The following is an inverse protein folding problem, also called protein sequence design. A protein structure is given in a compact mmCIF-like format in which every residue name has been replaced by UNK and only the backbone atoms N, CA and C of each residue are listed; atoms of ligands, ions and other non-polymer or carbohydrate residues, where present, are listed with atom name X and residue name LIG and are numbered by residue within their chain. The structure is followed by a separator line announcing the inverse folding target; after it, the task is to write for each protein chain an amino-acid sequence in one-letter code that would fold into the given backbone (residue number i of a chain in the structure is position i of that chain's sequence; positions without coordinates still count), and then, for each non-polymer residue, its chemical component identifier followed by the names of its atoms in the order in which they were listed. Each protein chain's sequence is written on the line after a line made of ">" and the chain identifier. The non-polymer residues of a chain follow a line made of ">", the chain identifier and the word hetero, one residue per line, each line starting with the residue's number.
data_IF_461072753056
#
_entry.id   IF_461072753056
#
_cell.length_a   1.000
_cell.length_b   1.000
_cell.length_c   1.000
_cell.angle_alpha   90.00
_cell.angle_beta   90.00
_cell.angle_gamma   90.00
#
_symmetry.space_group_name_H-M   'P 1'
#
loop_
_entity.id
_entity.type
_entity.pdbx_description
1 polymer ?
#
# COMPACT_ATOMS: atom_id res chain seq x y z
N UNK A 1 -14.51 -13.39 40.66
CA UNK A 1 -14.51 -13.27 38.86
C UNK A 1 -13.96 -12.28 38.45
N UNK A 2 -14.74 -11.29 38.78
CA UNK A 2 -13.98 -9.54 37.85
C UNK A 2 -12.64 -9.44 37.57
N UNK A 3 -11.73 -9.98 38.91
CA UNK A 3 -10.44 -9.70 39.04
C UNK A 3 -9.76 -10.94 37.72
N UNK A 4 -10.05 -11.99 37.33
CA UNK A 4 -9.55 -12.78 36.50
C UNK A 4 -9.93 -12.59 35.11
N UNK A 5 -11.47 -11.82 34.79
CA UNK A 5 -11.56 -10.96 33.91
C UNK A 5 -10.94 -10.11 33.11
N UNK A 6 -10.58 -9.23 34.11
CA UNK A 6 -9.70 -7.91 34.09
C UNK A 6 -8.03 -8.36 33.50
N UNK A 7 -7.51 -9.66 34.41
CA UNK A 7 -5.84 -9.77 34.26
C UNK A 7 -6.34 -10.46 32.36
N UNK A 8 -7.32 -11.15 32.04
CA UNK A 8 -7.30 -11.85 30.81
C UNK A 8 -7.54 -10.93 29.65
N UNK A 9 -8.68 -9.26 29.86
CA UNK A 9 -8.66 -7.85 29.44
C UNK A 9 -7.10 -7.55 28.77
N UNK A 10 -6.22 -7.32 30.01
CA UNK A 10 -5.22 -6.64 29.98
C UNK A 10 -4.19 -7.99 29.43
N UNK A 11 -4.35 -8.86 28.94
CA UNK A 11 -3.65 -9.78 28.35
C UNK A 11 -3.46 -9.68 26.69
N UNK A 12 -5.14 -9.58 26.67
CA UNK A 12 -5.31 -9.54 25.16
C UNK A 12 -5.23 -8.15 24.00
N UNK A 13 -5.11 -7.14 25.63
CA UNK A 13 -4.56 -5.64 24.79
C UNK A 13 -2.88 -5.62 24.99
N UNK A 14 -2.40 -6.13 25.95
CA UNK A 14 -0.71 -6.18 25.75
C UNK A 14 -0.41 -6.96 24.20
N UNK A 15 -0.95 -8.26 23.96
CA UNK A 15 -1.01 -8.99 22.86
C UNK A 15 -1.34 -8.04 21.47
N UNK A 16 -1.99 -7.97 21.86
CA UNK A 16 -2.83 -6.40 20.41
C UNK A 16 -1.66 -5.44 20.15
N UNK A 17 -1.06 -4.88 21.28
CA UNK A 17 0.00 -3.75 21.20
C UNK A 17 0.63 -4.43 20.83
N UNK A 18 1.48 -4.99 21.26
CA UNK A 18 3.21 -6.23 20.99
C UNK A 18 2.90 -6.23 19.71
N UNK A 19 1.96 -7.10 18.82
CA UNK A 19 1.63 -7.24 17.35
C UNK A 19 1.33 -5.74 16.68
N UNK A 20 0.69 -4.74 16.90
CA UNK A 20 0.68 -3.64 16.48
C UNK A 20 2.29 -2.63 16.57
N UNK A 21 3.14 -2.56 17.47
CA UNK A 21 4.33 -2.76 17.14
C UNK A 21 5.45 -3.31 16.37
N UNK A 22 4.94 -4.06 16.82
CA UNK A 22 6.18 -5.54 15.84
C UNK A 22 5.95 -5.16 14.13
N UNK A 23 4.27 -4.93 13.83
CA UNK A 23 3.98 -4.92 12.61
C UNK A 23 4.79 -3.22 12.37
N UNK A 24 4.45 -1.96 13.07
CA UNK A 24 5.48 -0.44 12.61
C UNK A 24 6.99 -0.66 12.52
N UNK A 25 7.37 -1.22 13.49
CA UNK A 25 8.81 -1.14 13.74
C UNK A 25 9.38 -2.45 12.13
N UNK A 26 9.10 -3.42 11.83
CA UNK A 26 8.96 -4.05 10.65
C UNK A 26 9.22 -3.06 9.21
N UNK A 27 7.29 -2.28 9.50
CA UNK A 27 7.25 -1.42 8.76
C UNK A 27 8.60 -0.31 8.41
N UNK A 28 8.80 0.32 9.35
CA UNK A 28 9.50 1.45 9.42
C UNK A 28 11.50 0.84 9.12
N UNK A 29 11.77 -0.50 9.33
CA UNK A 29 13.38 -0.78 9.75
C UNK A 29 13.44 -1.79 8.30
N UNK A 30 11.97 -2.16 7.69
CA UNK A 30 12.04 -3.00 6.34
C UNK A 30 11.88 -2.55 5.12
N UNK A 31 12.02 -3.70 4.21
CA UNK A 31 11.40 -2.74 2.71
C UNK A 31 9.52 -2.58 2.91
N UNK A 32 8.90 -2.29 4.04
CA UNK A 32 7.45 -2.15 4.10
C UNK A 32 7.17 -3.55 3.99
N UNK A 33 5.72 -2.86 3.48
CA UNK A 33 4.67 -3.92 2.21
C UNK A 33 5.02 -4.37 1.23
N UNK A 34 6.32 -3.97 0.95
CA UNK A 34 7.19 -3.76 -0.45
C UNK A 34 7.59 -5.31 -0.65
N UNK A 35 6.84 -6.06 -1.11
CA UNK A 35 7.46 -7.84 -1.71
C UNK A 35 8.26 -7.74 -3.01
N UNK A 36 7.97 -7.09 -3.83
CA UNK A 36 7.95 -7.03 -4.89
C UNK A 36 10.14 -7.26 -5.46
N UNK A 37 9.95 -7.54 -5.78
CA UNK A 37 11.74 -8.47 -6.95
C UNK A 37 12.44 -6.89 -7.04
N UNK A 38 13.56 -6.56 -7.59
CA UNK A 38 14.20 -5.44 -8.04
C UNK A 38 13.68 -5.28 -9.03
N UNK A 39 13.53 -6.33 -10.11
CA UNK A 39 13.49 -6.28 -11.30
C UNK A 39 11.82 -5.56 -11.41
N UNK A 40 11.03 -6.27 -10.75
CA UNK A 40 9.47 -5.51 -10.56
C UNK A 40 9.59 -4.48 -10.33
N UNK A 41 10.29 -4.08 -9.39
CA UNK A 41 10.21 -2.46 -8.81
C UNK A 41 10.77 -0.75 -9.84
N UNK A 42 12.00 -1.86 -10.76
CA UNK A 42 12.87 -1.37 -12.16
C UNK A 42 11.35 -1.20 -13.35
N UNK A 43 10.38 -2.43 -13.22
CA UNK A 43 9.58 -2.34 -14.46
C UNK A 43 8.50 -1.32 -13.79
N UNK A 44 8.15 -1.12 -12.64
CA UNK A 44 7.30 -0.17 -11.69
C UNK A 44 7.85 1.56 -11.94
N UNK A 45 8.78 1.37 -12.08
CA UNK A 45 9.87 2.76 -12.25
C UNK A 45 9.48 2.91 -13.94
N UNK A 46 9.86 2.07 -14.60
CA UNK A 46 9.58 2.45 -16.14
C UNK A 46 8.60 2.22 -16.18
N UNK A 47 7.15 1.92 -15.94
CA UNK A 47 5.79 2.26 -16.14
C UNK A 47 5.66 3.63 -15.88
N UNK A 48 5.79 4.26 -14.75
CA UNK A 48 5.46 5.40 -14.10
C UNK A 48 5.79 6.46 -15.25
N UNK A 49 7.21 6.12 -15.47
CA UNK A 49 8.06 7.51 -16.19
C UNK A 49 7.19 7.37 -17.86
N UNK A 50 6.81 6.08 -18.22
CA UNK A 50 6.20 6.20 -19.09
C UNK A 50 4.41 6.70 -19.60
N UNK A 51 4.05 6.40 -17.71
CA UNK A 51 2.69 6.95 -17.59
C UNK A 51 2.54 8.26 -17.62
N UNK A 52 3.59 9.19 -17.37
CA UNK A 52 3.62 10.12 -16.72
C UNK A 52 3.00 11.24 -17.41
N UNK A 53 2.71 11.09 -18.87
CA UNK A 53 2.24 11.76 -20.06
C UNK A 53 0.56 11.58 -19.80
N UNK A 54 0.04 10.76 -19.03
CA UNK A 54 -1.40 10.60 -18.87
C UNK A 54 -1.74 11.82 -18.18
N UNK A 55 -2.68 12.27 -18.81
CA UNK A 55 -3.12 14.20 -17.98
C UNK A 55 -4.24 13.50 -16.58
N UNK A 56 -3.90 13.89 -15.34
CA UNK A 56 -4.41 13.72 -14.56
C UNK A 56 -5.66 14.94 -14.19
N UNK A 57 -6.64 14.39 -13.37
CA UNK A 57 -7.74 15.46 -13.34
C UNK A 57 -7.53 16.31 -12.47
N UNK A 58 -7.44 17.98 -13.12
CA UNK A 58 -7.00 19.14 -12.63
C UNK A 58 -7.72 19.22 -11.33
N UNK A 59 -7.35 20.16 -10.07
CA UNK A 59 -7.92 20.26 -9.14
C UNK A 59 -8.65 19.73 -8.06
N UNK A 60 -7.83 18.17 -7.96
CA UNK A 60 -8.43 17.16 -7.01
C UNK A 60 -7.21 16.51 -6.18
N UNK A 61 -7.85 16.36 -4.87
CA UNK A 61 -7.27 15.85 -3.79
C UNK A 61 -6.82 14.03 -4.22
N UNK A 62 -5.99 13.96 -3.90
CA UNK A 62 -5.81 12.50 -4.12
C UNK A 62 -6.71 11.37 -3.53
N UNK A 63 -8.05 12.19 -3.00
CA UNK A 63 -8.58 11.39 -1.97
C UNK A 63 -9.85 12.07 -2.71
N UNK A 64 -10.50 12.66 -3.69
CA UNK A 64 -11.42 13.05 -4.30
C UNK A 64 -11.98 11.83 -5.01
N UNK A 65 -13.63 11.87 -5.26
CA UNK A 65 -13.85 11.12 -6.31
C UNK A 65 -13.37 11.03 -7.74
N UNK A 66 -12.85 12.28 -8.62
CA UNK A 66 -12.38 11.98 -9.87
C UNK A 66 -10.93 11.73 -9.50
N UNK A 67 -10.57 11.97 -8.72
CA UNK A 67 -9.00 10.99 -9.10
C UNK A 67 -8.96 9.70 -8.62
N UNK A 68 -9.74 9.05 -7.57
CA UNK A 68 -10.10 7.59 -7.35
C UNK A 68 -10.49 7.23 -9.08
N UNK A 69 -11.87 7.90 -9.49
CA UNK A 69 -11.63 7.51 -10.64
C UNK A 69 -10.86 7.07 -11.88
N UNK A 70 -10.34 8.26 -11.69
CA UNK A 70 -9.10 8.33 -12.79
C UNK A 70 -7.71 7.34 -12.42
N UNK A 71 -7.71 7.45 -11.66
CA UNK A 71 -6.86 5.95 -10.88
C UNK A 71 -7.51 4.89 -11.34
N UNK A 72 -8.72 4.20 -10.96
CA UNK A 72 -9.34 3.37 -11.21
C UNK A 72 -9.92 2.78 -12.66
N UNK A 73 -10.01 3.69 -13.60
CA UNK A 73 -10.31 3.39 -14.85
C UNK A 73 -9.21 3.72 -16.08
N UNK A 74 -8.30 4.42 -15.54
CA UNK A 74 -7.36 5.24 -16.28
C UNK A 74 -5.90 4.87 -16.11
N UNK A 75 -5.42 5.22 -15.10
CA UNK A 75 -4.29 4.91 -14.56
C UNK A 75 -3.46 3.36 -14.34
N UNK A 76 -4.41 3.03 -13.36
CA UNK A 76 -4.03 1.34 -12.90
C UNK A 76 -3.85 0.50 -13.54
N UNK A 77 -4.96 0.49 -14.89
CA UNK A 77 -5.33 -0.35 -15.88
C UNK A 77 -3.81 -0.18 -16.87
N UNK A 78 -3.58 1.03 -17.33
CA UNK A 78 -2.50 1.47 -17.78
C UNK A 78 -1.12 0.75 -17.63
N UNK A 79 -1.38 1.34 -15.71
CA UNK A 79 0.06 0.87 -15.18
C UNK A 79 0.34 -1.02 -15.32
N UNK A 80 -0.85 -1.55 -15.27
CA UNK A 80 -0.61 -2.90 -15.19
C UNK A 80 -0.41 -3.32 -16.45
N UNK A 81 -0.74 -3.24 -17.76
CA UNK A 81 -0.95 -3.67 -19.12
C UNK A 81 0.53 -3.25 -19.54
N UNK A 82 1.40 -2.11 -19.08
CA UNK A 82 2.61 -2.06 -18.87
C UNK A 82 3.63 -2.82 -18.64
N UNK A 83 3.35 -3.41 -17.10
CA UNK A 83 3.93 -4.33 -16.20
C UNK A 83 3.65 -5.81 -17.02
N UNK A 84 2.45 -5.96 -17.32
CA UNK A 84 2.32 -7.25 -18.49
C UNK A 84 3.14 -7.69 -19.36
N UNK A 85 3.59 -6.46 -19.86
CA UNK A 85 4.73 -6.16 -21.15
C UNK A 85 5.79 -6.37 -21.00
N UNK A 86 6.31 -5.97 -19.67
CA UNK A 86 7.65 -5.81 -18.90
C UNK A 86 7.54 -7.33 -18.16
N UNK A 87 6.43 -8.17 -18.52
CA UNK A 87 6.48 -9.77 -17.89
C UNK A 87 6.20 -9.66 -16.16
N UNK A 88 5.90 -9.11 -15.73
CA UNK A 88 5.51 -8.83 -14.80
C UNK A 88 3.16 -8.61 -14.33
#
# INVERSE_FOLDING_TARGET
>A
MKRKINILLIGIFCIGLSGCYESVVRFWNGPGWDFSSQAEKKAKKECFEELESIPEPQNKSPGSKEMQDWLGNVYIPARNECLRRKGF
#
